data_IF_434651256672
#
_entry.id   IF_434651256672
#
_cell.length_a   1.000
_cell.length_b   1.000
_cell.length_c   1.000
_cell.angle_alpha   90.00
_cell.angle_beta   90.00
_cell.angle_gamma   90.00
#
_symmetry.space_group_name_H-M   'P 1'
#
loop_
_entity.id
_entity.type
_entity.pdbx_description
1 polymer ?
#
# COMPACT_ATOMS: atom_id res chain seq x y z
N UNK A 1 21.06 1.32 -18.62
CA UNK A 1 21.05 0.32 -17.41
C UNK A 1 20.86 -0.31 -18.31
N UNK A 2 21.04 -1.91 -17.50
CA UNK A 2 20.48 -3.27 -18.55
C UNK A 2 19.46 -3.14 -18.19
N UNK A 3 18.27 -4.10 -19.10
CA UNK A 3 16.82 -4.47 -18.42
C UNK A 3 16.63 -5.25 -17.72
N UNK A 4 17.82 -6.17 -17.03
CA UNK A 4 17.97 -6.55 -15.81
C UNK A 4 18.05 -5.79 -14.40
N UNK A 5 19.13 -4.39 -14.82
CA UNK A 5 18.96 -3.56 -13.18
C UNK A 5 17.72 -2.84 -13.56
N UNK A 6 17.11 -2.61 -14.16
CA UNK A 6 16.01 -2.02 -14.88
C UNK A 6 14.56 -2.85 -13.92
N UNK A 7 14.36 -3.57 -14.50
CA UNK A 7 13.49 -4.50 -13.70
C UNK A 7 13.62 -4.75 -11.85
N UNK A 8 14.92 -5.26 -11.88
CA UNK A 8 15.43 -5.05 -10.20
C UNK A 8 15.21 -4.04 -9.58
N UNK A 9 15.73 -3.03 -9.88
CA UNK A 9 15.21 -1.12 -9.36
C UNK A 9 14.01 -0.73 -9.29
N UNK A 10 12.79 -1.35 -10.59
CA UNK A 10 11.99 -0.70 -10.64
C UNK A 10 10.60 -1.92 -9.07
N UNK A 11 11.09 -3.39 -9.29
CA UNK A 11 10.68 -4.15 -8.32
C UNK A 11 11.24 -3.72 -6.92
N UNK A 12 12.21 -3.19 -6.53
CA UNK A 12 12.31 -2.85 -5.38
C UNK A 12 11.97 -1.66 -4.89
N UNK A 13 11.30 -0.94 -5.61
CA UNK A 13 10.63 0.34 -5.33
C UNK A 13 9.14 0.36 -5.48
N UNK A 14 8.83 -0.88 -5.85
CA UNK A 14 7.52 -0.96 -5.73
C UNK A 14 7.32 -2.22 -4.27
N UNK A 15 8.16 -2.51 -3.97
CA UNK A 15 7.84 -3.28 -2.58
C UNK A 15 8.39 -2.02 -1.50
N UNK A 16 9.09 -1.20 -1.80
CA UNK A 16 8.89 0.57 -1.31
C UNK A 16 7.91 0.93 -0.98
N UNK A 17 7.46 1.12 -2.09
CA UNK A 17 6.19 1.60 -2.05
C UNK A 17 5.02 1.14 -0.66
N UNK A 18 4.52 -0.12 -1.35
CA UNK A 18 3.94 -1.27 -0.55
C UNK A 18 3.81 -1.24 0.66
N UNK A 19 5.19 -1.27 1.13
CA UNK A 19 5.83 -1.51 2.36
C UNK A 19 5.60 -0.47 3.05
N UNK A 20 5.59 0.76 2.33
CA UNK A 20 4.88 2.27 3.13
C UNK A 20 3.22 2.68 3.39
N UNK A 21 2.81 1.52 3.28
CA UNK A 21 1.26 1.53 3.06
C UNK A 21 0.66 0.37 4.00
N UNK A 22 1.79 -0.66 4.09
CA UNK A 22 1.90 -1.69 5.25
C UNK A 22 1.60 -1.00 6.36
N UNK A 23 2.58 -0.15 6.87
CA UNK A 23 3.25 0.77 7.97
C UNK A 23 1.63 1.29 8.26
N UNK A 24 1.38 2.39 6.78
CA UNK A 24 0.09 3.34 7.22
C UNK A 24 -1.09 2.24 7.57
N UNK A 25 -1.09 1.39 6.88
CA UNK A 25 -2.17 0.63 7.82
C UNK A 25 -1.99 -0.48 8.72
N UNK A 26 -1.19 -0.19 9.50
CA UNK A 26 -0.68 -1.29 10.90
C UNK A 26 -1.39 0.47 11.59
N UNK A 27 -0.97 1.56 11.41
CA UNK A 27 -0.84 2.70 12.37
C UNK A 27 -2.69 3.02 12.43
N UNK A 28 -3.49 2.79 11.49
CA UNK A 28 -4.66 2.93 11.80
C UNK A 28 -5.43 1.69 11.77
N UNK A 29 -4.78 1.12 12.65
CA UNK A 29 -5.78 -0.86 13.44
C UNK A 29 -6.26 -0.35 13.97
N UNK A 30 -7.70 -1.04 13.86
CA UNK A 30 -8.49 -0.66 15.29
C UNK A 30 -9.52 -1.85 15.17
N UNK A 31 -10.44 -2.78 16.03
CA UNK A 31 -11.00 -3.42 15.93
C UNK A 31 -12.41 -3.50 15.45
N UNK A 32 -12.80 -1.82 15.35
CA UNK A 32 -14.02 -1.34 14.30
C UNK A 32 -13.55 -1.78 12.86
N UNK A 33 -12.47 -0.98 12.59
CA UNK A 33 -12.30 -1.54 11.17
C UNK A 33 -11.85 -2.85 10.40
N UNK A 34 -11.36 -3.69 11.72
CA UNK A 34 -11.71 -5.09 11.02
C UNK A 34 -12.87 -5.64 11.19
N UNK A 35 -14.26 -5.24 12.31
CA UNK A 35 -15.21 -5.85 11.66
C UNK A 35 -15.90 -5.24 10.82
N UNK A 36 -15.41 -3.44 10.22
CA UNK A 36 -16.17 -3.22 9.17
C UNK A 36 -15.31 -3.88 7.62
N UNK A 37 -14.21 -4.52 7.87
CA UNK A 37 -13.58 -4.65 6.22
C UNK A 37 -14.10 -6.43 6.29
N UNK A 38 -14.46 -7.01 7.57
CA UNK A 38 -15.01 -8.23 7.75
C UNK A 38 -16.16 -8.22 6.98
N UNK A 39 -16.90 -7.65 7.24
CA UNK A 39 -18.62 -7.51 7.09
C UNK A 39 -18.71 -6.76 5.19
N UNK A 40 -17.91 -6.11 4.94
CA UNK A 40 -17.34 -5.45 3.48
C UNK A 40 -16.92 -6.62 2.71
N UNK A 41 -16.28 -7.34 2.82
CA UNK A 41 -15.52 -8.55 2.44
C UNK A 41 -16.42 -9.45 2.17
N UNK A 42 -17.63 -10.00 2.80
CA UNK A 42 -18.51 -10.59 3.10
C UNK A 42 -19.53 -10.21 2.04
N UNK A 43 -20.15 -8.97 1.88
CA UNK A 43 -20.87 -8.49 0.78
C UNK A 43 -20.34 -8.76 -0.62
N UNK A 44 -19.13 -8.14 -0.57
CA UNK A 44 -18.42 -8.43 -1.59
C UNK A 44 -17.92 -9.65 -2.33
N UNK A 45 -17.89 -11.28 -1.93
CA UNK A 45 -17.59 -11.81 -1.99
C UNK A 45 -19.29 -12.66 -2.40
N UNK A 46 -20.64 -11.88 -1.41
CA UNK A 46 -21.78 -12.54 -2.16
C UNK A 46 -22.13 -11.50 -3.49
N UNK A 47 -21.49 -10.13 -3.77
CA UNK A 47 -21.85 -9.82 -5.13
C UNK A 47 -21.06 -10.82 -6.17
N UNK A 48 -19.75 -11.24 -6.14
CA UNK A 48 -19.08 -11.73 -7.04
C UNK A 48 -19.91 -13.13 -7.11
N UNK A 49 -20.25 -13.96 -6.31
CA UNK A 49 -21.09 -15.29 -6.74
C UNK A 49 -22.58 -15.47 -7.34
N UNK A 50 -23.09 -13.71 -7.16
CA UNK A 50 -24.28 -13.78 -8.11
C UNK A 50 -23.98 -13.48 -8.95
N UNK A 51 -23.03 -12.83 -9.52
CA UNK A 51 -22.76 -12.35 -10.71
C UNK A 51 -21.58 -13.93 -11.56
N UNK A 52 -21.44 -14.63 -10.68
CA UNK A 52 -20.49 -15.85 -11.12
C UNK A 52 -19.37 -15.49 -11.42
N UNK A 53 -18.36 -14.54 -10.98
CA UNK A 53 -16.88 -13.86 -11.21
C UNK A 53 -16.12 -14.48 -10.65
N UNK A 54 -15.46 -15.48 -10.98
CA UNK A 54 -14.17 -16.12 -10.59
C UNK A 54 -12.90 -15.55 -10.35
N UNK A 55 -12.10 -16.30 -9.82
CA UNK A 55 -10.82 -16.26 -9.87
C UNK A 55 -10.51 -14.36 -10.14
N UNK A 56 -9.07 -14.29 -10.79
CA UNK A 56 -8.63 -13.03 -10.68
C UNK A 56 -9.50 -12.20 -11.45
N UNK A 57 -10.81 -12.68 -12.06
CA UNK A 57 -11.73 -11.78 -12.77
C UNK A 57 -12.65 -11.05 -11.72
N UNK A 58 -13.29 -12.51 -10.56
CA UNK A 58 -13.26 -11.80 -9.25
C UNK A 58 -12.96 -10.41 -8.76
N UNK A 59 -11.53 -11.23 -8.47
CA UNK A 59 -10.73 -9.98 -7.75
C UNK A 59 -10.58 -8.33 -8.57
N UNK A 60 -10.81 -8.62 -9.76
CA UNK A 60 -10.92 -7.14 -10.34
C UNK A 60 -12.34 -6.64 -9.95
N UNK A 61 -13.26 -7.04 -10.44
CA UNK A 61 -14.52 -6.20 -10.18
C UNK A 61 -14.72 -6.21 -8.74
N UNK A 62 -14.39 -6.52 -7.70
CA UNK A 62 -14.12 -6.23 -6.16
C UNK A 62 -13.53 -5.17 -6.22
N UNK A 63 -12.40 -4.85 -7.05
CA UNK A 63 -11.15 -3.80 -7.04
C UNK A 63 -11.85 -2.90 -7.49
N UNK A 64 -13.09 -2.68 -8.14
CA UNK A 64 -13.65 -1.69 -9.39
C UNK A 64 -14.67 -1.30 -8.12
N UNK A 65 -15.42 -1.85 -7.42
CA UNK A 65 -16.61 -1.40 -6.77
C UNK A 65 -15.79 -0.49 -5.11
N UNK A 66 -14.44 -1.27 -5.10
CA UNK A 66 -13.80 -0.50 -3.57
C UNK A 66 -13.84 0.95 -4.44
N UNK A 67 -13.13 0.89 -5.59
CA UNK A 67 -12.77 2.20 -5.88
C UNK A 67 -13.94 3.09 -6.23
N UNK A 68 -15.31 2.40 -6.29
CA UNK A 68 -16.52 3.57 -6.34
C UNK A 68 -17.04 3.91 -4.93
N UNK A 69 -16.59 2.59 -3.83
CA UNK A 69 -16.98 3.01 -2.24
C UNK A 69 -15.96 4.18 -2.09
N UNK A 70 -14.63 4.21 -2.27
CA UNK A 70 -13.54 5.10 -1.80
C UNK A 70 -14.06 6.28 -2.70
N UNK A 71 -14.62 6.46 -4.16
CA UNK A 71 -14.50 7.75 -4.87
C UNK A 71 -16.43 8.40 -4.06
N UNK A 72 -17.08 7.62 -3.46
CA UNK A 72 -18.37 8.06 -2.99
C UNK A 72 -17.82 8.91 -1.45
N UNK A 73 -16.97 8.24 -0.79
CA UNK A 73 -16.98 8.87 0.27
C UNK A 73 -15.75 10.17 0.32
N UNK A 74 -15.15 10.58 -0.86
CA UNK A 74 -15.18 11.58 -1.26
C UNK A 74 -16.09 12.96 -1.23
N UNK A 75 -16.86 12.83 -1.21
CA UNK A 75 -18.58 13.44 -1.76
C UNK A 75 -18.84 14.45 -0.05
N UNK A 76 -18.25 13.56 1.13
CA UNK A 76 -18.08 14.05 2.43
C UNK A 76 -17.55 15.21 2.78
N UNK A 77 -16.55 15.47 2.15
CA UNK A 77 -15.66 16.66 2.01
C UNK A 77 -16.75 17.72 2.35
N UNK A 78 -16.65 18.94 2.85
CA UNK A 78 -17.39 20.07 2.37
C UNK A 78 -16.37 21.38 2.20
N UNK A 79 -16.60 21.00 1.17
CA UNK A 79 -15.56 21.79 0.23
C UNK A 79 -15.55 23.00 0.52
N UNK A 80 -14.36 23.63 0.92
CA UNK A 80 -14.21 25.47 0.92
C UNK A 80 -14.53 26.32 -0.22
N UNK A 81 -15.44 26.86 0.04
CA UNK A 81 -16.17 27.34 -1.66
C UNK A 81 -14.85 27.86 -2.79
N UNK A 82 -13.55 28.54 -2.06
CA UNK A 82 -12.83 28.70 -2.97
C UNK A 82 -12.19 27.01 -4.07
N UNK A 83 -12.65 26.08 -3.30
CA UNK A 83 -11.77 24.42 -4.10
C UNK A 83 -12.84 23.55 -4.59
N UNK A 84 -14.28 23.86 -5.03
CA UNK A 84 -15.48 23.35 -5.11
C UNK A 84 -15.29 22.60 -6.86
N UNK A 85 -14.70 23.49 -7.85
CA UNK A 85 -14.47 23.49 -8.66
C UNK A 85 -13.70 22.50 -9.62
N UNK A 86 -12.17 22.95 -8.16
CA UNK A 86 -11.65 21.74 -8.49
C UNK A 86 -11.43 20.34 -8.38
N UNK A 87 -12.19 20.27 -7.53
CA UNK A 87 -12.52 18.86 -6.57
C UNK A 87 -13.53 17.94 -6.98
N UNK A 88 -14.54 18.91 -7.74
CA UNK A 88 -15.68 18.43 -8.68
C UNK A 88 -15.12 18.20 -9.89
N UNK A 89 -13.91 18.73 -10.73
CA UNK A 89 -13.84 18.17 -11.71
C UNK A 89 -12.75 17.21 -11.41
N UNK A 90 -11.95 16.96 -10.18
CA UNK A 90 -11.42 15.89 -10.10
C UNK A 90 -12.26 14.61 -9.67
N UNK A 91 -12.99 14.44 -8.89
CA UNK A 91 -14.05 13.42 -8.70
C UNK A 91 -14.63 13.15 -9.82
N UNK A 92 -14.88 13.54 -11.03
CA UNK A 92 -15.55 13.61 -12.45
C UNK A 92 -14.46 12.73 -13.09
N UNK A 93 -13.65 13.25 -13.25
CA UNK A 93 -12.27 12.73 -13.61
C UNK A 93 -12.03 11.09 -13.76
N UNK A 94 -12.45 10.90 -12.45
CA UNK A 94 -11.94 9.95 -11.54
C UNK A 94 -13.41 8.74 -11.78
N UNK A 95 -14.51 9.23 -11.76
CA UNK A 95 -15.93 8.80 -12.04
C UNK A 95 -15.72 7.99 -13.51
N UNK A 96 -15.21 9.32 -14.42
CA UNK A 96 -15.48 8.22 -16.11
C UNK A 96 -14.10 7.60 -16.15
N UNK A 97 -13.13 7.80 -15.41
CA UNK A 97 -11.99 6.58 -15.41
C UNK A 97 -12.57 5.30 -14.84
N UNK A 98 -13.09 5.43 -13.63
CA UNK A 98 -13.85 4.05 -13.24
C UNK A 98 -15.08 3.13 -13.83
N UNK A 99 -15.71 3.99 -14.61
CA UNK A 99 -17.04 4.15 -15.52
C UNK A 99 -16.06 3.04 -16.53
N UNK A 100 -15.15 3.62 -17.54
CA UNK A 100 -14.25 3.38 -18.41
C UNK A 100 -13.38 2.04 -18.33
N UNK A 101 -12.86 1.74 -16.65
CA UNK A 101 -12.37 0.72 -16.47
C UNK A 101 -13.20 -0.30 -16.66
N UNK A 102 -14.95 -0.15 -15.84
CA UNK A 102 -15.71 -1.21 -16.17
C UNK A 102 -15.86 -2.09 -17.06
N UNK A 103 -16.04 -1.00 -18.27
CA UNK A 103 -16.43 -1.18 -19.84
C UNK A 103 -15.03 -1.86 -20.20
N UNK A 104 -13.95 -1.39 -19.99
CA UNK A 104 -12.94 -2.28 -20.72
C UNK A 104 -12.36 -3.48 -19.74
N UNK A 105 -13.30 -3.97 -19.06
CA UNK A 105 -12.68 -5.40 -18.06
C UNK A 105 -14.21 -5.95 -18.46
N UNK A 106 -14.69 -5.61 -19.46
CA UNK A 106 -15.64 -6.05 -19.95
C UNK A 106 -16.70 -6.44 -18.91
N UNK A 107 -17.24 -6.21 -17.70
CA UNK A 107 -18.15 -6.12 -17.09
C UNK A 107 -19.28 -5.27 -17.30
N UNK A 108 -20.67 -5.43 -17.20
CA UNK A 108 -21.52 -4.22 -17.59
C UNK A 108 -21.63 -3.54 -16.45
N UNK A 109 -22.02 -2.12 -16.99
CA UNK A 109 -21.96 -1.08 -16.20
C UNK A 109 -23.37 -0.83 -15.22
N UNK A 110 -24.41 -1.29 -15.51
CA UNK A 110 -25.48 -1.00 -15.09
C UNK A 110 -25.70 -2.26 -13.84
N UNK A 111 -25.05 -3.34 -14.00
CA UNK A 111 -24.82 -4.52 -12.84
C UNK A 111 -23.78 -3.98 -11.97
N UNK A 112 -22.59 -2.91 -12.23
CA UNK A 112 -22.27 -2.69 -11.51
C UNK A 112 -22.21 -1.42 -10.69
N UNK A 113 -23.52 -0.56 -11.37
CA UNK A 113 -24.36 0.48 -10.78
C UNK A 113 -24.79 -0.17 -9.63
N UNK A 114 -25.75 -1.09 -10.04
CA UNK A 114 -26.85 -1.76 -9.35
C UNK A 114 -25.86 -2.01 -8.08
N UNK A 115 -25.09 -3.15 -7.86
CA UNK A 115 -23.65 -3.56 -6.94
C UNK A 115 -23.37 -2.76 -6.02
N UNK A 116 -22.44 -1.51 -6.59
CA UNK A 116 -22.22 -0.04 -6.23
C UNK A 116 -23.30 0.66 -4.98
N UNK A 117 -24.57 0.57 -5.33
CA UNK A 117 -25.80 1.31 -5.16
C UNK A 117 -25.97 0.48 -3.74
N UNK A 118 -26.17 -0.64 -3.77
CA UNK A 118 -26.21 -1.30 -3.14
C UNK A 118 -25.50 -1.92 -1.87
N UNK A 119 -24.17 -1.41 -1.94
CA UNK A 119 -23.45 -1.67 -1.31
C UNK A 119 -23.04 -0.17 -0.60
N UNK A 120 -23.16 0.92 -1.24
CA UNK A 120 -23.42 2.13 -0.44
C UNK A 120 -24.94 2.60 0.46
N UNK A 121 -26.24 1.69 0.15
CA UNK A 121 -26.73 1.61 0.94
C UNK A 121 -26.65 1.33 2.37
N UNK A 122 -26.18 -0.36 2.21
CA UNK A 122 -25.91 -1.25 3.00
C UNK A 122 -24.82 -0.17 4.06
N UNK A 123 -23.83 0.20 3.46
CA UNK A 123 -22.68 0.97 4.11
C UNK A 123 -22.61 2.12 4.03
N UNK A 124 -23.36 3.09 4.27
CA UNK A 124 -23.55 4.56 4.91
C UNK A 124 -22.64 4.99 4.81
N UNK A 125 -21.83 5.81 4.78
CA UNK A 125 -20.47 6.26 4.83
C UNK A 125 -20.58 7.63 5.77
N UNK A 126 -21.54 8.05 5.08
CA UNK A 126 -21.84 9.69 5.44
C UNK A 126 -22.11 9.13 7.24
N UNK A 127 -22.92 7.81 7.35
CA UNK A 127 -22.96 8.02 9.11
C UNK A 127 -21.65 7.47 10.05
N UNK A 128 -20.55 6.70 9.42
CA UNK A 128 -19.54 6.38 10.16
C UNK A 128 -18.27 7.20 10.03
N UNK A 129 -17.55 6.43 11.20
CA UNK A 129 -16.41 7.31 12.07
C UNK A 129 -15.35 7.56 10.64
N UNK A 130 -15.02 8.63 10.36
CA UNK A 130 -14.37 8.65 9.16
C UNK A 130 -13.11 8.17 9.73
N UNK A 131 -12.26 7.20 10.50
CA UNK A 131 -11.18 6.59 10.43
C UNK A 131 -11.27 5.35 9.93
N UNK A 132 -13.15 5.03 9.69
CA UNK A 132 -12.83 3.43 9.32
C UNK A 132 -13.27 3.74 7.48
N UNK A 133 -13.35 4.98 6.75
CA UNK A 133 -13.63 5.00 5.23
C UNK A 133 -11.76 6.13 4.87
N UNK A 134 -11.44 6.05 5.54
CA UNK A 134 -9.75 6.97 5.49
C UNK A 134 -9.02 5.46 4.52
N UNK A 135 -8.86 5.88 3.34
CA UNK A 135 -7.80 4.77 2.14
C UNK A 135 -8.50 3.84 1.92
N UNK A 136 -9.84 3.63 2.13
CA UNK A 136 -10.47 2.31 1.91
C UNK A 136 -10.35 1.44 0.91
N UNK A 137 -9.20 1.49 -0.30
CA UNK A 137 -8.74 0.54 -1.34
C UNK A 137 -7.74 0.07 -0.92
N UNK A 138 -6.66 1.02 -0.01
CA UNK A 138 -5.50 0.73 0.45
C UNK A 138 -5.45 -0.50 1.79
N UNK A 139 -6.48 0.35 2.56
CA UNK A 139 -6.70 -0.66 3.69
C UNK A 139 -7.20 -1.94 3.90
N UNK A 140 -8.41 -2.03 2.59
CA UNK A 140 -9.22 -3.39 2.71
C UNK A 140 -8.26 -4.16 1.69
N UNK A 141 -7.10 -4.02 1.25
CA UNK A 141 -6.01 -4.63 0.77
C UNK A 141 -5.17 -4.92 1.76
N UNK A 142 -4.77 -4.31 2.76
CA UNK A 142 -4.14 -4.60 4.12
C UNK A 142 -4.83 -5.49 4.83
N UNK A 143 -6.60 -5.59 5.22
CA UNK A 143 -7.24 -6.51 5.80
C UNK A 143 -7.66 -7.35 5.44
N UNK A 144 -7.68 -7.69 4.07
CA UNK A 144 -7.83 -8.70 3.40
C UNK A 144 -6.72 -9.96 3.06
N UNK A 145 -5.00 -9.11 3.03
CA UNK A 145 -4.07 -9.71 3.28
C UNK A 145 -3.16 -9.09 4.43
N UNK A 146 -3.08 -9.88 5.11
CA UNK A 146 -2.14 -9.63 5.95
C UNK A 146 -0.64 -8.77 6.14
N UNK A 147 -0.46 -9.15 4.70
CA UNK A 147 0.92 -8.36 4.29
C UNK A 147 1.24 -8.00 3.24
N UNK A 148 1.02 -7.23 2.69
CA UNK A 148 0.98 -7.19 0.64
C UNK A 148 2.14 -7.18 0.23
N UNK A 149 3.60 -6.68 0.75
CA UNK A 149 4.63 -6.47 0.42
C UNK A 149 5.26 -7.70 0.06
N UNK A 150 5.23 -8.80 1.49
CA UNK A 150 5.86 -10.26 1.59
C UNK A 150 5.03 -11.05 0.35
N UNK A 151 4.11 -10.79 -0.05
CA UNK A 151 3.26 -11.68 -0.85
C UNK A 151 3.55 -11.64 -2.50
N UNK A 152 3.84 -9.98 -2.42
CA UNK A 152 4.52 -9.44 -3.59
C UNK A 152 6.48 -9.53 -4.10
N UNK A 153 6.60 -9.71 -2.67
CA UNK A 153 8.34 -10.29 -2.75
C UNK A 153 8.32 -11.63 -3.07
N UNK A 154 7.84 -12.44 -2.67
CA UNK A 154 7.46 -13.91 -3.15
C UNK A 154 7.64 -13.84 -4.70
N UNK A 155 6.58 -13.02 -4.76
CA UNK A 155 6.40 -13.25 -6.53
C UNK A 155 7.12 -12.43 -7.14
N UNK A 156 7.81 -11.76 -7.00
CA UNK A 156 9.12 -10.87 -7.67
C UNK A 156 10.22 -12.02 -7.48
N UNK A 157 10.84 -12.82 -6.83
CA UNK A 157 11.54 -14.17 -6.63
C UNK A 157 11.27 -15.10 -7.25
N UNK A 158 9.65 -15.62 -7.19
CA UNK A 158 9.34 -16.42 -8.84
C UNK A 158 9.41 -16.37 -9.57
N UNK A 159 9.50 -14.97 -10.42
CA UNK A 159 9.04 -14.59 -11.78
C UNK A 159 10.98 -14.27 -11.87
N UNK A 160 11.59 -14.31 -11.08
CA UNK A 160 13.47 -14.49 -10.90
C UNK A 160 13.18 -12.56 -11.47
N UNK A 161 12.66 -11.80 -11.28
CA UNK A 161 13.03 -10.06 -11.08
C UNK A 161 13.57 -10.19 -9.75
N UNK A 162 13.84 -10.60 -9.08
CA UNK A 162 14.55 -10.68 -7.66
C UNK A 162 14.89 -11.35 -6.93
N UNK A 163 16.65 -11.47 -6.77
CA UNK A 163 17.04 -12.98 -6.09
C UNK A 163 17.34 -13.15 -4.46
N UNK A 164 17.23 -13.71 -3.71
CA UNK A 164 17.01 -13.46 -2.28
C UNK A 164 17.83 -15.28 -1.77
N UNK A 165 19.05 -15.32 -1.60
CA UNK A 165 19.91 -16.25 -0.95
C UNK A 165 19.33 -17.20 0.43
N UNK A 166 18.88 -16.29 1.57
CA UNK A 166 17.62 -16.85 2.33
C UNK A 166 16.15 -17.00 2.12
N UNK A 167 15.92 -16.73 1.00
CA UNK A 167 14.19 -17.53 0.47
C UNK A 167 14.04 -19.51 0.30
N UNK A 168 13.47 -19.79 0.75
CA UNK A 168 12.98 -21.04 0.39
C UNK A 168 11.68 -21.05 -0.25
N UNK A 169 11.01 -21.73 -1.07
CA UNK A 169 9.82 -21.82 -1.66
C UNK A 169 8.84 -22.63 -0.79
N UNK A 170 8.55 -22.23 1.00
CA UNK A 170 8.10 -22.62 1.93
C UNK A 170 6.62 -23.32 1.58
N UNK A 171 5.95 -22.32 0.25
CA UNK A 171 3.94 -22.53 -0.32
C UNK A 171 4.56 -23.63 -1.20
N UNK A 172 5.33 -24.59 -1.89
CA UNK A 172 5.49 -25.21 -2.47
C UNK A 172 5.29 -26.70 -1.94
N UNK A 173 5.52 -26.57 -0.67
CA UNK A 173 5.50 -27.62 0.27
C UNK A 173 3.54 -28.06 1.03
N UNK A 174 2.94 -29.00 0.42
CA UNK A 174 1.56 -28.92 0.24
C UNK A 174 0.83 -29.12 1.87
N UNK A 175 1.58 -28.66 2.84
CA UNK A 175 1.81 -27.96 3.80
C UNK A 175 1.34 -26.82 4.84
N UNK A 176 1.79 -26.12 3.80
CA UNK A 176 2.08 -24.41 4.01
C UNK A 176 0.47 -24.09 4.06
N UNK A 177 -0.16 -22.81 4.22
CA UNK A 177 -1.40 -22.10 4.88
C UNK A 177 -1.35 -21.18 3.48
N UNK A 178 -0.41 -20.92 2.91
CA UNK A 178 0.27 -20.18 1.56
C UNK A 178 -0.10 -20.83 0.50
N UNK A 179 -0.89 -20.36 -0.89
CA UNK A 179 -0.95 -21.48 -1.74
C UNK A 179 -0.36 -20.68 -3.07
N UNK A 180 -0.13 -20.75 -3.89
CA UNK A 180 -0.16 -20.08 -5.04
C UNK A 180 -0.86 -19.36 -5.53
N UNK A 181 -2.71 -20.13 -5.56
CA UNK A 181 -3.91 -18.84 -5.53
C UNK A 181 -3.91 -17.68 -5.05
N UNK A 182 -3.43 -17.95 -3.36
CA UNK A 182 -3.19 -16.68 -2.52
C UNK A 182 -2.35 -15.82 -3.09
N UNK A 183 -1.51 -16.30 -3.66
CA UNK A 183 -0.17 -15.22 -4.05
C UNK A 183 -0.81 -14.54 -5.17
N UNK A 184 -1.59 -15.38 -6.23
CA UNK A 184 -2.11 -14.80 -7.51
C UNK A 184 -2.52 -13.83 -6.72
N UNK A 185 -3.51 -14.09 -6.16
CA UNK A 185 -4.33 -13.05 -5.92
C UNK A 185 -4.37 -11.64 -5.11
N UNK A 186 -3.10 -11.69 -3.96
CA UNK A 186 -2.99 -10.84 -3.25
C UNK A 186 -1.93 -10.20 -4.53
N UNK A 187 -0.86 -10.61 -5.45
CA UNK A 187 0.06 -9.64 -6.16
C UNK A 187 -0.95 -9.38 -7.14
N UNK A 188 -1.79 -9.79 -7.77
CA UNK A 188 -2.86 -9.38 -8.85
C UNK A 188 -3.76 -7.73 -7.89
N UNK A 189 -4.12 -8.21 -6.84
CA UNK A 189 -5.15 -7.04 -6.04
C UNK A 189 -3.75 -6.01 -5.82
N UNK A 190 -2.90 -6.04 -5.17
CA UNK A 190 -1.88 -4.92 -4.79
C UNK A 190 -1.32 -4.32 -6.52
N UNK A 191 -1.29 -5.17 -7.34
CA UNK A 191 -0.86 -4.46 -8.79
C UNK A 191 -2.37 -3.28 -9.71
N UNK A 192 -3.37 -4.01 -9.13
CA UNK A 192 -4.37 -3.33 -9.28
C UNK A 192 -4.57 -1.68 -8.46
N UNK A 193 -4.27 -2.00 -7.19
CA UNK A 193 -4.15 -1.05 -6.53
C UNK A 193 -2.75 0.33 -6.79
N UNK A 194 -1.74 -0.04 -7.30
CA UNK A 194 -0.92 0.50 -8.10
C UNK A 194 -1.33 1.29 -8.48
N UNK A 195 -2.20 0.62 -10.14
CA UNK A 195 -2.32 1.20 -11.38
C UNK A 195 -3.70 2.57 -10.92
N UNK A 196 -4.31 2.69 -9.44
CA UNK A 196 -5.57 3.42 -9.19
C UNK A 196 -4.32 4.30 -8.53
N UNK A 197 -3.32 4.44 -7.49
CA UNK A 197 -2.27 5.22 -7.20
C UNK A 197 -1.57 5.90 -8.10
N UNK A 198 -1.48 5.34 -9.12
CA UNK A 198 -0.50 5.45 -10.01
C UNK A 198 -1.99 6.61 -11.08
N UNK A 199 -2.64 6.71 -10.86
CA UNK A 199 -3.58 7.04 -11.76
C UNK A 199 -4.64 8.97 -11.19
N UNK A 200 -4.53 8.11 -9.36
CA UNK A 200 -5.01 9.24 -8.58
C UNK A 200 -3.84 10.46 -8.63
N UNK A 201 -2.23 9.73 -8.42
CA UNK A 201 -1.24 10.49 -7.89
C UNK A 201 -0.71 11.63 -9.29
N UNK A 202 -0.73 10.94 -10.69
CA UNK A 202 -1.30 12.23 -12.02
C UNK A 202 -2.13 13.42 -11.76
N UNK A 203 -3.10 13.14 -11.15
CA UNK A 203 -4.56 13.95 -11.48
C UNK A 203 -3.74 14.64 -10.01
N UNK A 204 -3.57 14.21 -8.66
CA UNK A 204 -3.17 15.27 -7.70
C UNK A 204 -1.78 16.26 -8.04
N UNK A 205 -1.13 15.80 -8.94
CA UNK A 205 0.16 16.50 -8.79
C UNK A 205 -0.36 17.68 -9.73
N UNK A 206 -1.53 17.44 -10.73
CA UNK A 206 -1.93 18.66 -11.24
C UNK A 206 -2.90 19.67 -10.55
N UNK A 207 -3.44 19.39 -9.24
CA UNK A 207 -3.85 20.76 -8.62
C UNK A 207 -3.34 21.49 -8.12
N UNK A 208 -4.00 22.64 -8.09
CA UNK A 208 -3.12 23.62 -7.58
C UNK A 208 -2.92 23.71 -5.89
N UNK A 209 -3.58 22.69 -5.21
CA UNK A 209 -3.25 22.11 -4.02
C UNK A 209 -2.23 21.81 -3.36
N UNK A 210 -2.08 20.73 -4.62
CA UNK A 210 -0.58 19.94 -4.20
C UNK A 210 0.70 20.52 -4.23
N UNK A 211 0.58 22.13 -5.17
CA UNK A 211 1.86 22.77 -5.00
C UNK A 211 1.90 23.82 -3.78
N UNK A 212 0.54 23.92 -2.73
CA UNK A 212 0.39 24.60 -1.68
C UNK A 212 1.21 23.70 -0.43
N UNK A 213 0.61 22.22 -0.84
CA UNK A 213 1.37 21.30 0.57
C UNK A 213 2.43 21.16 0.96
N UNK A 214 3.65 21.45 -0.36
CA UNK A 214 4.73 21.22 -0.37
C UNK A 214 5.51 22.04 -0.26
N UNK A 215 6.84 22.51 0.04
CA UNK A 215 7.85 23.35 0.59
C UNK A 215 9.23 22.88 -0.64
N UNK A 216 9.53 22.61 -1.67
CA UNK A 216 10.87 22.52 -2.33
C UNK A 216 12.08 22.87 -2.43
N UNK A 217 11.98 24.47 -1.40
CA UNK A 217 13.30 24.79 -1.20
C UNK A 217 13.80 24.86 0.17
N UNK A 218 13.54 23.93 0.98
CA UNK A 218 13.26 24.22 2.19
C UNK A 218 14.06 22.79 2.92
N UNK A 219 14.99 22.10 2.53
CA UNK A 219 15.73 20.67 2.44
C UNK A 219 17.22 20.44 2.49
N UNK A 220 17.64 19.83 3.24
CA UNK A 220 19.68 20.03 3.58
C UNK A 220 20.01 18.26 2.91
N UNK A 221 18.69 17.81 2.12
CA UNK A 221 18.88 16.54 1.02
C UNK A 221 18.69 16.71 -0.26
N UNK A 222 19.83 17.17 -1.19
CA UNK A 222 19.49 17.60 -2.14
C UNK A 222 19.60 16.40 -3.38
N UNK A 223 20.24 15.33 -2.67
CA UNK A 223 20.22 14.17 -4.15
C UNK A 223 19.13 13.59 -3.72
N UNK A 224 18.83 13.43 -2.63
CA UNK A 224 17.07 12.72 -2.64
C UNK A 224 16.00 13.20 -3.25
N UNK A 225 16.38 15.14 -2.95
CA UNK A 225 15.17 16.02 -3.28
C UNK A 225 15.42 15.75 -5.18
N UNK A 226 16.21 15.68 -5.96
CA UNK A 226 16.86 15.49 -7.30
C UNK A 226 16.26 13.99 -7.77
N UNK A 227 16.26 12.94 -6.72
CA UNK A 227 16.06 11.90 -7.14
C UNK A 227 15.00 11.38 -6.89
N UNK A 228 13.83 11.86 -6.05
CA UNK A 228 12.16 11.96 -6.31
C UNK A 228 11.93 13.18 -7.55
N UNK A 229 12.52 14.83 -7.59
CA UNK A 229 11.68 15.05 -8.40
C UNK A 229 12.25 14.66 -9.89
N UNK A 230 13.04 13.98 -10.25
CA UNK A 230 13.33 12.98 -11.34
C UNK A 230 12.01 11.89 -11.26
N UNK A 231 11.80 10.86 -10.17
CA UNK A 231 10.97 10.06 -10.56
C UNK A 231 9.66 10.76 -10.95
N UNK A 232 9.28 12.19 -10.25
CA UNK A 232 7.65 12.78 -10.81
C UNK A 232 7.67 13.05 -12.03
N UNK A 233 9.23 13.53 -12.68
CA UNK A 233 9.00 14.04 -14.11
C UNK A 233 9.15 12.96 -15.14
N UNK A 234 9.54 11.74 -14.80
CA UNK A 234 9.23 10.14 -15.63
C UNK A 234 7.66 10.25 -15.68
N UNK A 235 6.99 10.18 -14.28
CA UNK A 235 5.73 10.06 -14.36
C UNK A 235 4.81 10.84 -15.31
N UNK A 236 5.44 12.24 -15.12
CA UNK A 236 4.23 13.45 -15.95
C UNK A 236 4.95 13.21 -17.14
N UNK A 237 6.05 11.99 -17.76
CA UNK A 237 6.36 11.86 -19.26
C UNK A 237 5.55 11.31 -19.63
N UNK A 238 5.10 10.03 -18.83
CA UNK A 238 3.96 8.97 -19.19
C UNK A 238 2.16 9.25 -19.05
N UNK A 239 2.18 10.30 -18.43
CA UNK A 239 0.47 10.46 -18.30
C UNK A 239 -0.24 10.13 -19.56
N UNK A 240 -0.36 10.25 -20.54
CA UNK A 240 -0.60 10.40 -21.45
C UNK A 240 -0.27 8.96 -22.75
N UNK A 241 0.30 8.44 -22.43
CA UNK A 241 0.98 7.13 -22.86
C UNK A 241 0.11 5.76 -21.97
N UNK A 242 -0.63 4.90 -23.07
CA UNK A 242 -1.28 3.96 -22.61
C UNK A 242 -0.23 2.87 -22.30
N UNK A 243 -0.27 2.28 -21.47
CA UNK A 243 0.14 0.94 -21.10
C UNK A 243 -0.29 -0.13 -20.89
N UNK A 244 -0.05 -1.75 -20.99
CA UNK A 244 -0.71 -2.90 -20.68
C UNK A 244 -1.40 -2.87 -19.36
N UNK A 245 -2.70 -2.95 -18.94
CA UNK A 245 -2.72 -3.29 -17.48
C UNK A 245 -2.71 -4.80 -17.68
N UNK A 246 -2.68 -5.09 -15.73
CA UNK A 246 -2.31 -5.91 -15.21
C UNK A 246 -3.68 -7.57 -15.51
N UNK A 247 -4.73 -6.67 -15.67
CA UNK A 247 -6.11 -7.45 -16.17
C UNK A 247 -5.97 -7.69 -17.33
N UNK A 248 -5.52 -7.30 -18.54
CA UNK A 248 -4.86 -8.29 -19.65
C UNK A 248 -3.71 -9.06 -19.28
N UNK A 249 -2.69 -8.64 -18.37
CA UNK A 249 -1.29 -9.86 -18.79
C UNK A 249 -1.15 -10.92 -18.14
N UNK A 250 -1.17 -11.80 -18.69
CA UNK A 250 -0.85 -13.53 -18.44
C UNK A 250 0.09 -12.98 -17.96
N UNK A 251 0.06 -14.08 -16.16
CA UNK A 251 1.32 -13.93 -15.30
C UNK A 251 2.14 -14.93 -15.58
N UNK A 252 1.83 -15.66 -16.26
CA UNK A 252 2.98 -16.67 -16.82
C UNK A 252 4.12 -16.24 -18.18
N UNK A 253 3.58 -14.79 -18.57
CA UNK A 253 4.26 -14.48 -19.09
C UNK A 253 5.56 -13.47 -19.12
N UNK A 254 6.26 -13.82 -18.75
CA UNK A 254 6.97 -12.77 -17.72
C UNK A 254 7.58 -11.54 -18.44
N UNK A 255 7.85 -11.89 -19.84
CA UNK A 255 8.18 -10.26 -20.58
C UNK A 255 7.13 -8.93 -20.62
N UNK A 256 5.90 -9.71 -20.96
CA UNK A 256 4.70 -8.55 -20.50
C UNK A 256 4.78 -8.05 -19.35
N UNK A 257 5.22 -9.30 -18.11
CA UNK A 257 5.41 -8.67 -16.58
C UNK A 257 5.95 -7.92 -16.47
N UNK A 258 7.55 -8.23 -17.07
CA UNK A 258 8.37 -6.63 -17.08
C UNK A 258 8.48 -5.67 -17.18
N UNK A 259 7.79 -5.41 -18.82
CA UNK A 259 7.73 -4.12 -19.21
C UNK A 259 6.24 -3.74 -18.16
N UNK A 260 5.32 -4.39 -17.88
CA UNK A 260 4.33 -3.87 -16.84
C UNK A 260 4.85 -3.23 -15.53
N UNK A 261 6.06 -3.96 -15.14
CA UNK A 261 5.90 -3.57 -13.75
C UNK A 261 7.34 -2.11 -13.79
N UNK A 262 7.90 -2.21 -14.66
CA UNK A 262 8.52 -0.92 -15.12
C UNK A 262 8.21 -0.01 -15.31
N UNK A 263 6.67 -0.11 -16.34
CA UNK A 263 5.66 1.22 -16.25
C UNK A 263 4.98 1.17 -15.32
N UNK A 264 4.54 0.52 -14.56
CA UNK A 264 3.66 1.18 -13.43
C UNK A 264 4.77 1.80 -12.37
N UNK A 265 6.01 1.29 -12.12
CA UNK A 265 6.86 2.05 -11.24
C UNK A 265 7.00 3.44 -11.35
N UNK A 266 7.37 3.81 -12.68
CA UNK A 266 7.81 4.79 -13.53
C UNK A 266 6.40 5.96 -12.86
N UNK A 267 5.42 5.40 -13.08
CA UNK A 267 3.94 6.13 -13.25
C UNK A 267 3.27 6.21 -11.57
N UNK A 268 4.28 5.91 -10.55
CA UNK A 268 3.90 6.36 -9.37
C UNK A 268 4.70 7.22 -9.00
N UNK A 269 5.65 7.38 -9.77
CA UNK A 269 6.59 8.74 -9.09
C UNK A 269 7.48 8.77 -8.04
N UNK A 270 7.38 7.95 -7.78
CA UNK A 270 8.09 7.01 -6.62
C UNK A 270 9.65 6.94 -6.25
N UNK A 271 10.14 7.66 -5.12
CA UNK A 271 11.36 7.50 -4.47
C UNK A 271 11.17 6.90 -3.16
N UNK A 272 12.60 5.85 -3.44
CA UNK A 272 12.66 5.17 -2.11
C UNK A 272 12.81 5.56 -0.83
N UNK A 273 12.10 5.39 0.14
CA UNK A 273 12.35 5.59 1.81
C UNK A 273 12.92 4.66 2.26
N UNK A 274 12.49 3.48 2.06
CA UNK A 274 13.08 2.70 3.37
C UNK A 274 14.32 2.07 2.72
N UNK A 275 14.31 1.45 1.72
CA UNK A 275 15.27 0.64 0.99
C UNK A 275 15.97 0.69 -0.64
N UNK A 276 16.49 1.31 -1.43
CA UNK A 276 16.87 0.89 -2.82
C UNK A 276 17.58 -0.43 -3.21
N UNK A 277 17.66 -1.17 -1.84
CA UNK A 277 18.11 -2.66 -2.11
C UNK A 277 17.96 -4.08 -1.55
N UNK A 278 18.04 -4.94 -2.65
CA UNK A 278 17.03 -6.02 -2.22
C UNK A 278 17.54 -6.55 -0.46
N UNK A 279 18.91 -6.60 -0.10
CA UNK A 279 19.46 -7.24 0.67
C UNK A 279 18.95 -7.10 2.16
N UNK A 280 18.32 -5.76 2.61
CA UNK A 280 17.58 -5.19 3.58
C UNK A 280 16.25 -5.60 3.62
N UNK A 281 15.32 -6.21 2.78
CA UNK A 281 14.12 -6.47 2.71
C UNK A 281 13.43 -7.18 3.31
N UNK A 282 14.04 -9.05 3.76
CA UNK A 282 13.53 -9.81 4.55
C UNK A 282 13.53 -8.92 6.16
N UNK A 283 14.68 -8.32 6.28
CA UNK A 283 14.69 -7.41 7.81
C UNK A 283 13.49 -6.62 8.29
N UNK A 284 13.48 -6.00 7.42
CA UNK A 284 12.08 -4.79 6.82
C UNK A 284 11.08 -5.24 7.48
N UNK A 285 10.49 -6.39 6.62
CA UNK A 285 9.36 -7.05 6.77
C UNK A 285 9.20 -7.73 7.99
N UNK A 286 10.55 -8.48 8.81
CA UNK A 286 10.45 -8.88 9.73
C UNK A 286 10.73 -7.84 10.86
N UNK A 287 10.90 -6.74 10.58
CA UNK A 287 10.64 -5.68 11.84
C UNK A 287 9.19 -5.45 11.69
N UNK A 288 8.35 -4.83 10.44
CA UNK A 288 6.95 -4.83 10.25
C UNK A 288 6.42 -6.15 11.56
N UNK A 289 6.98 -6.85 10.64
CA UNK A 289 5.61 -8.41 11.98
C UNK A 289 6.22 -8.37 13.03
N UNK A 290 7.16 -8.07 13.73
CA UNK A 290 7.46 -7.29 15.17
C UNK A 290 6.94 -6.80 15.62
N UNK A 291 6.29 -5.03 14.93
CA UNK A 291 5.62 -4.40 15.40
C UNK A 291 4.16 -4.53 15.52
N UNK A 292 3.84 -5.40 14.41
CA UNK A 292 2.04 -5.57 14.39
C UNK A 292 2.42 -6.81 15.15
N UNK A 293 2.38 -7.48 15.53
CA UNK A 293 2.57 -8.49 16.66
C UNK A 293 2.66 -7.81 17.86
N UNK A 294 3.34 -7.04 18.75
CA UNK A 294 3.29 -6.17 19.22
C UNK A 294 2.22 -5.63 19.54
N UNK A 295 1.79 -4.56 18.23
CA UNK A 295 0.15 -3.87 18.35
C UNK A 295 -0.86 -4.57 18.90
N UNK A 296 -0.67 -6.22 18.47
CA UNK A 296 -2.17 -6.89 18.69
C UNK A 296 -1.60 -7.45 20.22
N UNK A 297 -1.05 -7.86 20.82
CA UNK A 297 -0.43 -8.67 22.00
C UNK A 297 0.57 -7.70 22.83
N UNK A 298 -0.24 -6.30 23.43
CA UNK A 298 0.37 -5.67 24.40
C UNK A 298 0.99 -5.92 26.16
N UNK A 299 0.71 -7.00 25.92
CA UNK A 299 0.66 -7.99 27.29
C UNK A 299 2.15 -8.90 27.35
N UNK A 300 2.74 -8.87 26.21
CA UNK A 300 3.69 -10.19 25.90
C UNK A 300 5.04 -9.04 25.45
N UNK A 301 5.90 -9.34 25.97
CA UNK A 301 7.32 -8.55 25.77
C UNK A 301 8.02 -8.39 24.24
N UNK A 302 8.48 -7.69 24.19
CA UNK A 302 8.78 -7.36 22.84
C UNK A 302 9.99 -8.60 22.71
N UNK A 303 11.16 -8.95 22.99
CA UNK A 303 12.11 -10.31 23.17
C UNK A 303 12.00 -11.00 24.67
N UNK A 304 12.62 -12.14 24.72
CA UNK A 304 12.62 -12.93 25.29
C UNK A 304 13.54 -12.06 26.57
N UNK A 305 13.04 -11.88 27.82
CA UNK A 305 13.18 -11.75 29.33
C UNK A 305 13.86 -13.06 29.72
N UNK A 306 15.01 -12.58 30.91
CA UNK A 306 16.04 -13.63 31.11
C UNK A 306 16.02 -14.96 31.73
N UNK A 307 16.80 -15.87 31.18
CA UNK A 307 16.26 -17.48 31.75
C UNK A 307 15.40 -18.09 32.55
N UNK A 308 14.23 -17.70 32.55
CA UNK A 308 13.28 -18.09 33.39
C UNK A 308 13.13 -19.71 32.64
N UNK A 309 12.94 -20.92 32.97
CA UNK A 309 13.17 -22.48 32.63
C UNK A 309 12.38 -22.26 31.45
N UNK A 310 13.05 -22.91 30.53
CA UNK A 310 12.65 -22.81 29.10
C UNK A 310 10.82 -23.26 28.89
N UNK A 311 10.73 -24.24 29.83
CA UNK A 311 9.47 -24.46 30.00
C UNK A 311 8.08 -23.81 30.85
N UNK A 312 8.58 -22.22 31.07
CA UNK A 312 7.49 -21.36 31.70
C UNK A 312 8.00 -20.38 30.85
N UNK A 313 8.78 -19.66 30.62
CA UNK A 313 8.32 -18.88 29.38
C UNK A 313 7.74 -18.12 28.41
N UNK A 314 6.64 -17.43 28.32
CA UNK A 314 5.98 -16.53 27.63
C UNK A 314 6.75 -16.66 26.39
N UNK A 315 5.71 -16.97 25.74
CA UNK A 315 6.18 -16.53 24.28
C UNK A 315 6.66 -15.35 23.64
N UNK A 316 7.46 -14.71 23.44
CA UNK A 316 7.64 -13.51 23.09
C UNK A 316 7.50 -12.66 21.73
N UNK A 317 7.13 -11.72 21.21
CA UNK A 317 6.38 -11.12 20.45
C UNK A 317 7.69 -11.44 18.93
N UNK A 318 9.04 -11.21 19.26
CA UNK A 318 10.04 -11.69 17.91
C UNK A 318 9.92 -13.60 17.79
N UNK A 319 9.10 -14.05 18.59
CA UNK A 319 9.12 -15.39 18.57
C UNK A 319 8.22 -15.72 17.39
N UNK A 320 6.99 -15.46 17.88
CA UNK A 320 5.72 -15.14 17.02
C UNK A 320 5.81 -14.18 15.39
N UNK A 321 6.57 -13.70 15.13
CA UNK A 321 7.05 -12.40 14.14
C UNK A 321 7.53 -13.58 13.16
N UNK A 322 9.07 -14.22 13.81
CA UNK A 322 9.71 -15.58 13.02
C UNK A 322 9.13 -16.30 13.11
N UNK A 323 7.80 -16.82 13.72
CA UNK A 323 7.33 -17.87 12.96
C UNK A 323 6.40 -17.63 12.20
N UNK A 324 5.86 -16.72 11.70
CA UNK A 324 5.14 -16.13 10.57
C UNK A 324 6.29 -15.47 9.34
N UNK A 325 7.61 -15.30 9.23
CA UNK A 325 7.74 -14.80 8.22
C UNK A 325 8.47 -16.66 7.60
N UNK A 326 8.11 -17.49 8.83
CA UNK A 326 8.75 -18.66 8.49
C UNK A 326 7.69 -19.35 7.66
N UNK A 327 6.30 -18.54 7.88
CA UNK A 327 5.31 -19.95 7.02
C UNK A 327 5.27 -19.16 5.35
N UNK A 328 5.77 -18.13 5.15
CA UNK A 328 6.32 -17.32 3.86
C UNK A 328 7.57 -17.99 3.62
N UNK A 329 8.32 -18.70 4.25
CA UNK A 329 9.29 -19.03 3.67
C UNK A 329 10.67 -18.12 3.83
N UNK A 330 10.91 -17.52 4.90
CA UNK A 330 11.85 -16.02 5.38
C UNK A 330 12.39 -16.62 6.69
N UNK A 331 13.41 -16.50 6.88
CA UNK A 331 14.27 -16.81 8.51
C UNK A 331 15.30 -15.61 8.64
N UNK A 332 14.38 -15.18 10.07
CA UNK A 332 14.77 -13.69 10.66
C UNK A 332 15.64 -14.46 11.79
N UNK A 333 16.56 -13.86 12.66
CA UNK A 333 17.05 -14.22 13.87
C UNK A 333 16.47 -13.06 14.85
N UNK A 334 16.48 -13.19 15.82
CA UNK A 334 15.82 -12.44 16.93
C UNK A 334 16.65 -10.81 17.22
N UNK A 335 18.20 -10.94 16.81
CA UNK A 335 19.38 -9.91 17.18
C UNK A 335 18.44 -8.92 15.86
N UNK A 336 18.80 -9.43 14.57
CA UNK A 336 18.23 -9.01 13.27
C UNK A 336 16.88 -7.72 13.57
N UNK A 337 16.13 -9.29 14.11
CA UNK A 337 14.83 -7.97 14.23
C UNK A 337 14.62 -7.12 14.96
N UNK A 338 15.31 -6.99 15.70
CA UNK A 338 15.74 -5.91 17.42
C UNK A 338 16.64 -4.78 16.69
N UNK A 339 17.47 -5.15 16.04
CA UNK A 339 18.77 -3.64 15.43
C UNK A 339 17.59 -3.45 14.02
N UNK A 340 16.68 -4.44 13.41
CA UNK A 340 15.98 -3.51 12.16
C UNK A 340 14.58 -2.97 13.21
N UNK A 341 14.03 -3.01 13.93
CA UNK A 341 13.05 -2.61 14.70
C UNK A 341 13.31 -1.36 14.89
N UNK A 342 14.50 -1.02 15.71
CA UNK A 342 14.98 0.14 15.64
C UNK A 342 15.27 0.90 15.03
N UNK A 343 15.47 0.74 13.68
CA UNK A 343 15.57 1.66 11.86
C UNK A 343 13.98 2.01 11.84
N UNK A 344 13.33 1.13 11.62
CA UNK A 344 12.05 1.04 11.46
C UNK A 344 10.92 1.87 12.46
N UNK A 345 11.36 2.03 13.29
CA UNK A 345 10.64 2.49 14.36
C UNK A 345 10.32 3.99 14.19
N UNK A 346 11.53 4.71 13.98
CA UNK A 346 11.38 6.63 13.44
C UNK A 346 10.33 6.66 12.87
N UNK A 347 10.47 5.83 11.32
CA UNK A 347 9.91 5.66 10.28
C UNK A 347 8.44 5.73 10.28
N UNK A 348 8.13 4.71 11.38
CA UNK A 348 6.90 4.25 11.96
C UNK A 348 6.25 5.74 12.53
N UNK A 349 7.01 6.12 13.47
CA UNK A 349 6.17 7.50 14.19
C UNK A 349 5.98 8.75 13.62
N UNK A 350 6.86 9.00 12.12
CA UNK A 350 6.63 10.13 11.54
C UNK A 350 5.26 9.73 10.65
N UNK A 351 5.16 8.30 9.80
CA UNK A 351 3.70 7.95 9.45
C UNK A 351 2.95 8.18 10.11
N UNK A 352 3.03 7.91 11.58
CA UNK A 352 1.67 7.87 12.46
C UNK A 352 1.16 9.80 12.65
N UNK A 353 2.58 10.61 12.77
CA UNK A 353 2.16 11.76 12.82
C UNK A 353 1.00 12.18 11.48
N UNK A 354 2.27 11.94 10.37
CA UNK A 354 1.79 12.38 9.40
C UNK A 354 0.31 11.77 8.78
N UNK A 355 -0.45 10.41 9.41
CA UNK A 355 -1.73 9.79 9.17
C UNK A 355 -2.71 10.52 9.75
N UNK A 356 -2.28 11.73 11.16
CA UNK A 356 -3.16 11.94 12.04
C UNK A 356 -3.31 13.46 11.75
N UNK A 357 -2.09 14.12 11.08
CA UNK A 357 -2.18 15.55 10.72
C UNK A 357 -3.11 15.29 9.75
N UNK A 358 -3.04 14.68 8.14
CA UNK A 358 -3.69 14.68 7.28
C UNK A 358 -5.22 14.10 7.45
N UNK A 359 -5.67 13.16 8.81
CA UNK A 359 -6.96 13.09 8.72
C UNK A 359 -7.52 14.09 9.59
N UNK A 360 -6.71 15.17 10.07
CA UNK A 360 -7.83 16.41 10.83
C UNK A 360 -7.90 17.38 9.94
N UNK A 361 -6.93 17.55 8.19
CA UNK A 361 -7.73 18.27 7.29
C UNK A 361 -9.15 17.80 6.55
N UNK A 362 -9.45 16.49 7.14
CA UNK A 362 -10.93 16.15 6.44
C UNK A 362 -10.89 15.41 5.05
N UNK A 363 -9.63 15.14 4.87
CA UNK A 363 -9.44 14.66 2.96
C UNK A 363 -9.62 13.45 2.87
N UNK A 364 -10.82 13.15 2.62
CA UNK A 364 -11.54 11.55 2.33
C UNK A 364 -11.76 11.11 1.28
N UNK A 365 -11.55 9.74 0.78
CA UNK A 365 -11.25 8.94 -0.22
C UNK A 365 -10.35 8.97 -1.23
N UNK A 366 -10.75 9.71 -2.72
CA UNK A 366 -9.91 10.23 -3.59
C UNK A 366 -9.07 11.09 -3.15
N UNK A 367 -9.94 12.20 -2.47
CA UNK A 367 -8.81 13.58 -2.57
C UNK A 367 -8.17 13.49 -1.30
N UNK A 368 -7.67 12.46 -0.59
CA UNK A 368 -6.12 12.12 0.03
C UNK A 368 -5.13 12.36 -0.87
N UNK A 369 -4.20 12.95 0.04
CA UNK A 369 -3.12 13.70 -0.63
C UNK A 369 -1.71 11.96 -0.88
N UNK A 370 -1.04 12.65 -1.73
CA UNK A 370 0.21 12.01 -1.85
C UNK A 370 0.98 11.32 -0.59
N UNK A 371 0.87 10.63 0.35
CA UNK A 371 1.47 10.53 1.47
C UNK A 371 3.11 10.48 1.54
N UNK A 372 3.51 10.08 0.47
CA UNK A 372 4.91 9.94 0.56
C UNK A 372 5.89 10.36 0.21
N UNK A 373 5.30 11.32 -0.84
CA UNK A 373 5.51 12.86 -1.07
C UNK A 373 6.04 13.99 0.03
N UNK A 374 5.50 14.11 1.12
CA UNK A 374 5.50 14.12 2.29
C UNK A 374 7.02 13.96 3.25
N UNK A 375 8.05 12.82 2.61
CA UNK A 375 9.01 12.18 2.95
C UNK A 375 10.43 12.67 2.15
N UNK A 376 9.98 13.24 1.23
CA UNK A 376 10.59 14.15 0.65
C UNK A 376 11.09 15.77 0.71
N UNK A 377 10.31 16.39 0.73
CA UNK A 377 10.01 17.70 0.63
C UNK A 377 9.08 18.27 1.89
N UNK A 378 9.78 19.73 2.62
CA UNK A 378 9.20 20.36 3.49
C UNK A 378 7.77 20.34 3.50
N UNK A 379 6.99 19.42 4.70
CA UNK A 379 5.83 19.12 4.47
C UNK A 379 5.20 20.86 5.00
N UNK A 380 3.85 21.43 4.32
CA UNK A 380 3.46 22.22 4.96
C UNK A 380 1.99 21.67 5.96
N UNK A 381 2.62 21.18 6.88
CA UNK A 381 2.04 20.73 8.02
C UNK A 381 2.06 21.02 9.53
N UNK A 382 1.67 20.36 10.45
CA UNK A 382 1.61 20.88 12.02
C UNK A 382 3.33 20.27 12.35
N UNK A 383 3.29 21.13 13.56
CA UNK A 383 5.29 21.33 13.89
C UNK A 383 5.64 19.85 14.42
N UNK A 384 4.09 19.26 14.88
CA UNK A 384 4.90 18.25 15.41
C UNK A 384 5.40 17.17 14.25
N UNK A 385 4.30 17.02 13.11
CA UNK A 385 5.08 15.79 11.93
C UNK A 385 6.29 16.48 11.29
N UNK A 386 6.75 17.99 10.86
CA UNK A 386 7.44 18.43 10.55
C UNK A 386 9.14 18.01 11.51
N UNK A 387 8.82 18.19 12.47
CA UNK A 387 10.18 17.38 13.54
C UNK A 387 10.20 15.90 13.72
N UNK A 388 9.29 15.23 13.04
CA UNK A 388 9.24 14.03 13.37
C UNK A 388 10.30 13.50 12.08
N UNK A 389 10.01 14.53 10.57
CA UNK A 389 10.70 14.24 9.28
C UNK A 389 12.03 15.07 9.59
N UNK A 390 12.15 15.75 10.62
CA UNK A 390 13.51 16.16 10.42
C UNK A 390 14.55 15.32 11.01
N UNK A 391 13.85 14.89 12.49
CA UNK A 391 14.32 13.11 12.55
C UNK A 391 15.13 12.17 11.85
N UNK A 392 13.87 11.89 11.26
CA UNK A 392 13.36 10.86 10.35
C UNK A 392 15.06 10.97 9.35
N UNK A 393 15.18 12.32 8.63
CA UNK A 393 16.21 12.21 8.30
C UNK A 393 17.18 12.63 8.51
N UNK A 394 17.56 12.86 9.68
CA UNK A 394 18.70 12.99 10.54
C UNK A 394 19.47 11.29 10.65
N UNK A 395 18.55 10.39 10.63
CA UNK A 395 18.23 8.88 11.02
C UNK A 395 19.39 7.89 9.98
N UNK A 396 19.00 8.76 8.77
CA UNK A 396 19.70 8.31 7.37
C UNK A 396 20.79 8.97 6.92
N UNK A 397 21.48 9.67 7.89
CA UNK A 397 22.68 10.54 7.88
C UNK A 397 23.68 9.91 8.39
N UNK A 398 23.55 8.74 9.20
CA UNK A 398 24.27 7.72 9.98
C UNK A 398 24.34 6.17 9.41
#
# INVERSE_FOLDING_TARGET
MSKTEEIQSSAIKILDYLYFYDIVAMETFSNKKLEFYEQLSQSLKLIVQKRQYEGLRAEHYKHLLLFGIDLDASYLDDPLESLVDDNERFIRTLNERLCSQVVMASFSLDEFEEDLNSLLDEYSIALMDSALYYKIISQFLCYEFDNITIGVLIKFLDFNFLELTKYKKAYQNNKSEITQHFLDKLFFRAMLYLEFEAFKNELLRESQKYEKQIDFNNLDDAERIASSMLSRSKAKALKDIDFAKISKIDLCKTNALKDYVINIESRLGHNAIFSNGIAKWISLLGAWHLMRVKKTNLDKSLYRETPVSIHEAEIACSEIANKEMLTYGFSTSERNLRDWHNVVFRPYESIRLLVDEVNKKEYYGILEPILTDYFFYDPMIGDAAKNAFDKFHASFKK
#
